data_IF_764644463695
#
_entry.id   IF_764644463695
#
_cell.length_a   1.000
_cell.length_b   1.000
_cell.length_c   1.000
_cell.angle_alpha   90.00
_cell.angle_beta   90.00
_cell.angle_gamma   90.00
#
_symmetry.space_group_name_H-M   'P 1'
#
loop_
_entity.id
_entity.type
_entity.pdbx_description
1 polymer ?
#
# COMPACT_ATOMS: atom_id res chain seq x y z
N UNK A 1 -0.06 16.16 9.65
CA UNK A 1 -0.39 17.26 8.53
C UNK A 1 -0.65 16.79 7.12
N UNK A 2 -1.72 16.37 6.40
CA UNK A 2 -2.14 15.65 5.42
C UNK A 2 -1.48 16.26 4.06
N UNK A 3 -1.52 17.59 3.90
CA UNK A 3 -0.73 18.53 2.86
C UNK A 3 0.77 18.09 2.91
N UNK A 4 1.72 18.05 4.00
CA UNK A 4 2.84 17.66 4.39
C UNK A 4 3.44 16.38 3.62
N UNK A 5 2.32 15.27 4.22
CA UNK A 5 2.70 14.24 3.64
C UNK A 5 2.77 13.83 2.49
N UNK A 6 1.33 14.46 1.96
CA UNK A 6 1.29 14.47 0.50
C UNK A 6 2.80 14.94 -0.18
N UNK A 7 3.13 16.14 -0.04
CA UNK A 7 3.93 17.38 -0.29
C UNK A 7 5.87 16.56 -0.15
N UNK A 8 6.00 15.91 0.78
CA UNK A 8 6.95 14.77 1.39
C UNK A 8 7.16 13.93 0.29
N UNK A 9 6.15 12.72 0.46
CA UNK A 9 6.21 11.60 -0.87
C UNK A 9 5.78 11.92 -1.89
N UNK A 10 5.58 13.00 -2.42
CA UNK A 10 5.67 13.43 -3.91
C UNK A 10 7.18 13.17 -4.33
N UNK A 11 8.37 13.20 -3.40
CA UNK A 11 9.66 13.01 -4.12
C UNK A 11 9.81 11.26 -4.51
N UNK A 12 8.88 10.79 -3.73
CA UNK A 12 8.96 9.09 -3.80
C UNK A 12 8.43 8.61 -4.77
N UNK A 13 8.02 9.32 -5.87
CA UNK A 13 7.07 8.50 -6.93
C UNK A 13 7.65 7.33 -7.91
N UNK A 14 6.98 6.24 -7.38
CA UNK A 14 7.58 4.94 -7.69
C UNK A 14 8.52 4.28 -7.18
N UNK A 15 8.81 4.44 -6.05
CA UNK A 15 9.70 3.79 -4.93
C UNK A 15 8.74 3.19 -3.89
N UNK A 16 9.34 2.09 -3.35
CA UNK A 16 8.22 0.96 -2.54
C UNK A 16 8.91 1.52 -0.54
N UNK A 17 7.97 1.18 -0.25
CA UNK A 17 8.13 1.35 0.91
C UNK A 17 7.56 0.51 1.96
N UNK A 18 7.86 -0.31 3.15
CA UNK A 18 7.19 -0.97 3.65
C UNK A 18 6.23 0.05 5.04
N UNK A 19 5.02 -0.63 5.24
CA UNK A 19 3.72 0.06 5.64
C UNK A 19 3.12 -0.80 6.81
N UNK A 20 2.34 -0.47 7.53
CA UNK A 20 1.48 -0.91 8.18
C UNK A 20 -0.16 -0.31 7.92
N UNK A 21 -0.60 -1.60 7.82
CA UNK A 21 -2.02 -1.47 7.54
C UNK A 21 -3.01 -0.43 8.40
N UNK A 22 -2.97 0.68 8.52
CA UNK A 22 -3.99 1.81 9.38
C UNK A 22 -5.33 1.39 9.31
N UNK A 23 -5.93 1.07 8.19
CA UNK A 23 -7.40 1.02 8.11
C UNK A 23 -7.87 -0.02 6.94
N UNK A 24 -9.03 -0.59 7.42
CA UNK A 24 -9.66 -1.26 6.33
C UNK A 24 -10.72 -0.71 5.71
N UNK A 25 -11.38 -0.64 4.40
CA UNK A 25 -12.67 -0.77 3.92
C UNK A 25 -12.92 -1.26 2.74
N UNK A 26 -14.27 -1.75 1.95
CA UNK A 26 -14.86 -1.82 1.11
C UNK A 26 -13.94 -1.74 -0.30
N UNK A 27 -13.92 0.10 -0.47
CA UNK A 27 -12.86 -0.39 -1.77
C UNK A 27 -11.55 -0.01 -1.82
N UNK A 28 -10.59 -1.21 -0.48
CA UNK A 28 -9.31 -0.50 -0.33
C UNK A 28 -9.28 -0.50 0.89
N UNK A 29 -7.20 -0.28 1.42
CA UNK A 29 -6.87 -0.01 2.91
C UNK A 29 -6.14 0.55 2.76
N UNK A 30 -6.04 1.26 3.95
CA UNK A 30 -5.08 2.44 4.46
C UNK A 30 -3.64 2.07 4.67
N UNK A 31 -2.88 2.43 3.94
CA UNK A 31 -1.25 2.21 4.76
C UNK A 31 -0.34 3.39 5.21
N UNK A 32 -0.09 2.87 6.60
CA UNK A 32 0.97 3.88 6.79
C UNK A 32 2.51 3.31 6.87
N UNK A 33 3.16 4.34 5.60
CA UNK A 33 4.58 3.56 6.09
C UNK A 33 5.24 3.63 7.41
N UNK A 34 6.42 2.91 7.40
CA UNK A 34 6.74 2.73 8.85
C UNK A 34 8.26 3.93 9.11
N UNK A 35 8.65 4.46 8.67
CA UNK A 35 9.71 5.35 8.36
C UNK A 35 9.22 6.87 8.31
N UNK A 36 8.25 7.12 7.80
CA UNK A 36 7.99 8.18 7.02
C UNK A 36 6.48 8.35 7.97
N UNK A 37 5.99 8.23 8.28
CA UNK A 37 4.54 8.17 8.72
C UNK A 37 3.22 8.80 7.97
N UNK A 38 3.54 8.55 6.87
CA UNK A 38 2.66 8.98 5.41
C UNK A 38 2.02 7.61 5.24
N UNK A 39 0.45 8.22 5.13
CA UNK A 39 -0.52 7.42 4.64
C UNK A 39 -1.33 7.86 3.32
N UNK A 40 -1.21 6.82 2.33
CA UNK A 40 -2.29 6.64 1.44
C UNK A 40 -2.96 5.51 1.28
N UNK A 41 -3.50 5.64 0.05
CA UNK A 41 -4.75 4.54 0.08
C UNK A 41 -4.11 3.23 -1.28
N UNK A 42 -4.21 1.91 -0.70
CA UNK A 42 -4.59 1.12 -1.92
C UNK A 42 -5.95 0.68 -2.44
N UNK A 43 -6.34 1.01 -3.46
CA UNK A 43 -7.59 0.93 -3.65
C UNK A 43 -7.61 -0.83 -3.99
N UNK A 44 -9.11 -1.28 -3.95
CA UNK A 44 -9.46 -2.54 -4.08
C UNK A 44 -8.82 -2.74 -5.54
N UNK A 45 -9.39 -1.76 -6.69
CA UNK A 45 -9.51 -1.61 -8.14
C UNK A 45 -7.38 -2.20 -8.66
N UNK A 46 -6.80 -1.91 -7.80
CA UNK A 46 -5.26 -2.68 -8.19
C UNK A 46 -5.17 -3.51 -7.49
N UNK A 47 -5.62 -4.02 -6.28
CA UNK A 47 -5.88 -5.19 -6.34
C UNK A 47 -6.58 -6.55 -7.71
N UNK A 48 -7.01 -5.92 -8.27
CA UNK A 48 -7.94 -7.21 -8.78
C UNK A 48 -6.77 -7.71 -10.08
N UNK A 49 -5.67 -6.86 -10.00
CA UNK A 49 -4.77 -8.16 -11.04
C UNK A 49 -4.15 -9.32 -9.81
N UNK A 50 -4.36 -9.24 -8.80
CA UNK A 50 -4.13 -10.39 -7.62
C UNK A 50 -4.97 -11.73 -7.78
N UNK A 51 -6.40 -10.86 -7.16
CA UNK A 51 -7.50 -11.36 -6.27
C UNK A 51 -8.68 -10.52 -6.57
N UNK A 52 -9.89 -11.09 -6.55
CA UNK A 52 -11.32 -10.29 -6.21
C UNK A 52 -10.81 -10.38 -4.42
N UNK A 53 -10.99 -9.00 -4.01
CA UNK A 53 -11.19 -9.33 -2.41
C UNK A 53 -12.91 -8.61 -1.89
N UNK A 54 -12.93 -9.67 -0.95
CA UNK A 54 -14.12 -9.38 -0.27
C UNK A 54 -13.89 -8.37 1.22
N UNK A 55 -14.79 -7.11 1.72
CA UNK A 55 -14.46 -6.75 2.67
C UNK A 55 -15.45 -7.50 4.01
N UNK A 56 -14.47 -8.12 5.16
CA UNK A 56 -15.17 -8.73 6.71
C UNK A 56 -14.77 -7.64 7.26
N UNK A 57 -15.96 -6.81 7.69
CA UNK A 57 -16.19 -5.72 8.61
C UNK A 57 -16.15 -5.88 9.78
N UNK A 58 -16.00 -7.02 10.55
CA UNK A 58 -16.15 -7.81 11.97
C UNK A 58 -14.87 -8.06 12.14
N UNK A 59 -14.05 -8.51 10.97
CA UNK A 59 -12.40 -9.11 10.89
C UNK A 59 -11.73 -7.93 10.62
N UNK A 60 -12.03 -6.44 10.38
CA UNK A 60 -11.45 -5.69 9.93
C UNK A 60 -10.16 -6.05 8.59
N UNK A 61 -10.53 -6.53 8.07
CA UNK A 61 -9.99 -7.25 6.67
C UNK A 61 -10.68 -7.46 5.19
N UNK A 62 -10.03 -7.26 4.42
CA UNK A 62 -9.89 -7.82 2.80
C UNK A 62 -9.56 -9.30 2.67
N UNK A 63 -10.41 -9.90 2.27
CA UNK A 63 -9.90 -11.62 1.84
C UNK A 63 -10.19 -11.55 0.64
N UNK A 64 -9.07 -11.92 -0.28
CA UNK A 64 -9.03 -12.17 -1.34
C UNK A 64 -9.85 -13.89 -1.97
N UNK A 65 -10.98 -14.06 -2.54
CA UNK A 65 -11.75 -14.94 -2.84
C UNK A 65 -11.04 -16.37 -3.04
N UNK A 66 -9.92 -16.25 -4.47
CA UNK A 66 -9.07 -17.21 -4.68
C UNK A 66 -8.07 -17.59 -3.48
N UNK A 67 -7.19 -16.79 -3.61
CA UNK A 67 -6.28 -16.93 -2.96
C UNK A 67 -6.37 -17.13 -1.19
N UNK A 68 -7.42 -16.96 -0.49
CA UNK A 68 -7.57 -16.41 0.65
C UNK A 68 -6.51 -15.44 1.19
N UNK A 69 -5.81 -14.84 0.64
CA UNK A 69 -4.92 -13.68 1.05
C UNK A 69 -5.58 -12.81 1.86
N UNK A 70 -5.33 -12.19 3.21
CA UNK A 70 -6.02 -11.32 4.26
C UNK A 70 -5.19 -9.98 4.52
N UNK A 71 -5.70 -9.13 3.88
CA UNK A 71 -5.26 -7.85 4.23
C UNK A 71 -6.04 -7.25 5.84
N UNK A 72 -5.21 -7.16 6.58
CA UNK A 72 -6.03 -6.88 8.13
C UNK A 72 -5.72 -5.45 8.58
N UNK A 73 -5.92 -4.92 9.22
CA UNK A 73 -5.34 -4.01 10.34
C UNK A 73 -4.21 -4.34 11.09
N UNK A 74 -2.88 -3.66 10.72
CA UNK A 74 -2.16 -3.77 11.80
C UNK A 74 -0.84 -4.76 11.15
N UNK A 75 -1.27 -5.65 9.94
CA UNK A 75 -0.93 -5.97 9.35
C UNK A 75 0.56 -5.66 8.07
N UNK A 76 1.79 -5.69 7.97
CA UNK A 76 2.72 -5.49 7.37
C UNK A 76 2.33 -5.31 6.41
N UNK A 77 2.40 -4.62 5.36
CA UNK A 77 2.45 -4.70 3.94
C UNK A 77 3.94 -3.88 3.24
N UNK A 78 4.08 -4.48 1.76
CA UNK A 78 4.87 -3.46 1.27
C UNK A 78 4.32 -2.69 -0.19
N UNK A 79 4.22 -1.32 0.04
CA UNK A 79 3.76 -0.86 -1.32
C UNK A 79 4.70 0.31 -2.37
N UNK A 80 4.17 0.50 -3.11
CA UNK A 80 4.58 1.38 -3.88
C UNK A 80 4.20 2.89 -3.96
N UNK A 81 4.70 3.99 -3.73
CA UNK A 81 3.96 4.98 -4.04
C UNK A 81 3.59 5.64 -5.86
N UNK A 82 2.03 5.91 -5.98
CA UNK A 82 1.49 5.33 -7.52
C UNK A 82 1.17 6.91 -7.87
N UNK A 83 0.66 7.62 -6.78
CA UNK A 83 0.14 8.65 -7.02
C UNK A 83 -0.06 9.80 -5.51
N UNK A 84 1.13 11.11 -5.96
CA UNK A 84 0.90 12.43 -4.78
C UNK A 84 -0.01 13.48 -5.07
N UNK A 85 -1.48 13.39 -4.78
CA UNK A 85 -2.19 14.43 -5.18
C UNK A 85 -2.24 15.81 -4.38
N UNK A 86 -1.71 16.84 -4.52
CA UNK A 86 -1.57 17.92 -3.48
C UNK A 86 -3.08 18.76 -3.26
N UNK A 87 -3.82 18.67 -3.77
CA UNK A 87 -5.34 19.09 -3.71
C UNK A 87 -5.67 18.27 -2.73
N UNK A 88 -6.06 17.36 -3.39
CA UNK A 88 -7.29 16.23 -2.80
C UNK A 88 -6.14 16.44 -1.65
N UNK A 89 -4.81 16.20 -0.94
CA UNK A 89 -4.19 16.29 0.25
C UNK A 89 -4.12 14.25 0.30
N UNK A 90 -4.15 13.63 -1.05
CA UNK A 90 -4.35 12.01 -0.79
C UNK A 90 -3.03 11.51 -1.52
N UNK A 91 -2.73 10.43 -0.87
CA UNK A 91 -1.42 9.53 -1.38
C UNK A 91 -2.08 7.81 -2.00
N UNK A 92 -2.01 7.76 -3.30
CA UNK A 92 -2.48 6.52 -4.05
C UNK A 92 -1.24 5.69 -4.03
N UNK A 93 -1.75 4.56 -3.48
CA UNK A 93 -0.05 3.07 -3.27
C UNK A 93 -0.63 2.51 -3.99
N UNK A 94 0.14 1.18 -4.30
CA UNK A 94 0.17 0.00 -5.04
C UNK A 94 0.46 -1.21 -4.30
N UNK A 95 0.00 -2.41 -4.37
CA UNK A 95 0.72 -3.34 -3.24
C UNK A 95 1.51 -4.35 -3.68
N UNK A 96 2.66 -4.24 -3.21
CA UNK A 96 4.11 -4.64 -3.78
C UNK A 96 4.11 -6.02 -3.25
N UNK A 97 4.36 -7.25 -4.34
CA UNK A 97 4.52 -8.84 -3.69
C UNK A 97 5.72 -8.98 -3.11
N UNK A 98 6.10 -9.82 -2.09
CA UNK A 98 7.32 -9.71 -1.38
C UNK A 98 8.32 -10.16 -2.78
N UNK A 99 8.21 -11.16 -3.42
CA UNK A 99 9.05 -11.60 -4.62
C UNK A 99 9.30 -10.65 -5.50
N UNK A 100 8.77 -9.65 -5.81
CA UNK A 100 9.02 -8.20 -6.13
C UNK A 100 9.90 -7.87 -5.42
N UNK A 101 10.13 -7.49 -4.70
CA UNK A 101 11.07 -6.88 -3.72
C UNK A 101 12.81 -7.55 -3.44
N UNK A 102 12.55 -8.41 -3.61
CA UNK A 102 14.16 -9.53 -4.18
C UNK A 102 14.37 -8.76 -5.72
N UNK A 103 13.42 -8.50 -6.22
CA UNK A 103 13.84 -7.86 -7.58
C UNK A 103 14.69 -6.52 -7.96
N UNK A 104 13.50 -5.86 -7.10
CA UNK A 104 13.86 -4.33 -7.11
C UNK A 104 15.23 -4.05 -6.29
N UNK A 105 15.50 -4.62 -5.32
CA UNK A 105 16.71 -4.63 -3.70
C UNK A 105 17.96 -5.00 -4.95
N UNK A 106 17.76 -6.01 -5.93
CA UNK A 106 18.73 -6.53 -6.79
C UNK A 106 19.59 -5.78 -7.32
N UNK A 107 19.40 -4.23 -7.76
CA UNK A 107 20.06 -3.49 -8.47
C UNK A 107 21.40 -2.52 -7.69
N UNK A 108 22.31 -3.63 -7.07
CA UNK A 108 23.18 -3.09 -5.84
C UNK A 108 23.99 -4.27 -5.26
N UNK A 109 24.49 -5.11 -5.91
CA UNK A 109 25.58 -5.30 -5.04
C UNK A 109 26.80 -6.38 -6.39
N UNK A 110 27.29 -5.66 -7.11
CA UNK A 110 28.21 -6.01 -8.02
C UNK A 110 29.26 -7.41 -6.94
N UNK A 111 29.47 -8.16 -7.15
CA UNK A 111 30.60 -8.77 -7.18
C UNK A 111 30.67 -9.73 -8.50
#
# INVERSE_FOLDING_TARGET
NKYKQVQYMKNFLGEDFEGVISGVSSFGFWVETIAHKCEGLVSVTSLLEYDEFRHLEADFCLVGKRSGKKFKMGDTVWIKVVAANLTKRQLDYEWVVGDEIGIANGKRKSK
#
